data_IF_804905030461
#
_entry.id   IF_804905030461
#
_cell.length_a   1.000
_cell.length_b   1.000
_cell.length_c   1.000
_cell.angle_alpha   90.00
_cell.angle_beta   90.00
_cell.angle_gamma   90.00
#
_symmetry.space_group_name_H-M   'P 1'
#
loop_
_entity.id
_entity.type
_entity.pdbx_description
1 polymer ?
#
# COMPACT_ATOMS: atom_id res chain seq x y z
N UNK A 1 50.30 -2.32 45.82
CA UNK A 1 48.73 -3.16 45.56
C UNK A 1 48.28 -1.91 45.78
N UNK A 2 47.62 -1.35 44.49
CA UNK A 2 46.57 -0.12 44.86
C UNK A 2 44.99 -0.82 43.92
N UNK A 3 44.07 -0.55 45.00
CA UNK A 3 42.99 -1.35 44.79
C UNK A 3 42.12 -1.29 43.78
N UNK A 4 41.68 -2.33 42.68
CA UNK A 4 41.00 -1.31 41.40
C UNK A 4 39.61 -1.15 41.79
N UNK A 5 38.58 -0.98 42.62
CA UNK A 5 37.31 -0.57 42.89
C UNK A 5 36.90 0.36 42.77
N UNK A 6 37.90 1.85 42.41
CA UNK A 6 37.21 2.76 41.88
C UNK A 6 36.62 2.86 40.29
N UNK A 7 37.32 2.59 39.23
CA UNK A 7 37.18 2.02 38.09
C UNK A 7 35.84 1.53 37.40
N UNK A 8 35.39 0.83 38.10
CA UNK A 8 34.28 -0.02 38.00
C UNK A 8 32.49 0.50 37.88
N UNK A 9 32.79 1.90 38.82
CA UNK A 9 32.01 2.89 39.39
C UNK A 9 31.59 3.79 38.04
N UNK A 10 32.71 4.21 37.48
CA UNK A 10 32.81 5.08 36.22
C UNK A 10 31.95 4.41 34.89
N UNK A 11 32.71 2.86 34.56
CA UNK A 11 32.24 2.21 33.61
C UNK A 11 30.52 2.12 33.48
N UNK A 12 29.77 1.74 34.46
CA UNK A 12 28.92 1.70 34.73
C UNK A 12 27.52 2.80 34.40
N UNK A 13 28.39 4.11 34.89
CA UNK A 13 27.39 5.74 34.60
C UNK A 13 27.50 5.66 32.93
N UNK A 14 29.29 5.81 32.34
CA UNK A 14 29.29 5.52 30.85
C UNK A 14 28.52 4.79 30.30
N UNK A 15 28.08 3.46 30.42
CA UNK A 15 27.67 2.50 29.88
C UNK A 15 25.76 3.22 29.82
N UNK A 16 26.05 3.71 31.21
CA UNK A 16 24.07 4.24 30.57
C UNK A 16 23.90 5.38 30.18
N UNK A 17 24.68 6.11 29.80
CA UNK A 17 25.17 7.53 29.10
C UNK A 17 25.07 7.00 27.68
N UNK A 18 26.06 5.86 27.36
CA UNK A 18 25.94 5.46 26.40
C UNK A 18 25.00 4.90 25.27
N UNK A 19 24.13 3.95 26.27
CA UNK A 19 23.16 3.67 25.74
C UNK A 19 21.81 4.63 25.88
N UNK A 20 21.67 5.39 26.71
CA UNK A 20 21.11 6.38 26.56
C UNK A 20 20.87 6.96 25.06
N UNK A 21 22.16 7.46 24.96
CA UNK A 21 22.34 8.15 23.60
C UNK A 21 22.00 7.30 22.17
N UNK A 22 22.26 5.93 22.07
CA UNK A 22 22.15 5.23 21.62
C UNK A 22 20.59 4.95 21.04
N UNK A 23 19.42 4.64 22.22
CA UNK A 23 18.38 4.39 22.13
C UNK A 23 17.43 5.76 21.71
N UNK A 24 17.94 6.69 21.95
CA UNK A 24 17.21 7.71 21.49
C UNK A 24 17.23 8.53 20.17
N UNK A 25 18.82 8.01 19.66
CA UNK A 25 18.84 7.71 18.22
C UNK A 25 18.20 6.84 17.30
N UNK A 26 17.96 5.62 18.06
CA UNK A 26 17.40 4.15 17.70
C UNK A 26 15.99 4.28 17.08
N UNK A 27 15.52 4.64 18.23
CA UNK A 27 14.05 4.63 18.34
C UNK A 27 13.13 5.57 17.46
N UNK A 28 13.68 6.50 16.93
CA UNK A 28 13.34 7.24 16.12
C UNK A 28 13.83 7.19 14.58
N UNK A 29 14.78 6.45 14.39
CA UNK A 29 15.09 5.83 13.11
C UNK A 29 14.14 4.78 13.10
N UNK A 30 14.11 3.74 13.89
CA UNK A 30 13.15 2.60 13.34
C UNK A 30 11.58 2.49 13.19
N UNK A 31 11.32 3.80 13.67
CA UNK A 31 10.00 4.64 13.68
C UNK A 31 9.83 5.12 12.02
N UNK A 32 11.05 5.95 11.72
CA UNK A 32 11.07 6.58 10.40
C UNK A 32 11.06 5.04 8.86
N UNK A 33 11.88 4.09 9.61
CA UNK A 33 11.93 2.57 8.65
C UNK A 33 10.31 2.57 8.82
N UNK A 34 9.67 1.94 10.03
CA UNK A 34 8.51 1.52 9.96
C UNK A 34 7.33 2.37 8.85
N UNK A 35 7.31 3.76 9.07
CA UNK A 35 6.73 4.94 7.98
C UNK A 35 7.00 4.77 6.82
N UNK A 36 8.41 4.25 6.11
CA UNK A 36 8.66 4.46 4.96
C UNK A 36 8.19 3.08 4.40
N UNK A 37 8.36 1.80 5.34
CA UNK A 37 8.08 0.36 4.75
C UNK A 37 6.48 0.44 5.08
N UNK A 38 5.85 1.46 4.82
CA UNK A 38 3.98 1.51 5.28
C UNK A 38 3.87 1.99 3.33
N UNK A 39 4.11 3.14 3.63
CA UNK A 39 4.44 3.92 2.12
C UNK A 39 4.34 2.94 0.97
N UNK A 40 5.51 2.56 1.13
CA UNK A 40 6.41 1.72 0.13
C UNK A 40 5.60 0.55 -0.39
N UNK A 41 5.24 -0.64 0.96
CA UNK A 41 3.92 -1.21 0.87
C UNK A 41 2.90 -0.49 0.00
N UNK A 42 2.03 0.52 0.62
CA UNK A 42 0.86 0.46 0.07
C UNK A 42 1.54 1.16 -1.42
N UNK A 43 1.88 1.89 -2.02
CA UNK A 43 2.37 1.61 -3.29
C UNK A 43 2.44 0.74 -3.83
N UNK A 44 3.20 -0.21 -3.60
CA UNK A 44 2.94 -1.71 -4.33
C UNK A 44 1.83 -2.49 -4.36
N UNK A 45 0.94 -2.42 -3.91
CA UNK A 45 -0.30 -2.95 -3.49
C UNK A 45 -0.88 -1.95 -4.43
N UNK A 46 -1.30 -0.86 -4.57
CA UNK A 46 -1.76 -0.38 -5.00
C UNK A 46 -1.66 -0.42 -7.02
N UNK A 47 0.05 -0.23 -6.91
CA UNK A 47 0.77 -0.70 -8.62
C UNK A 47 -0.18 -2.16 -9.14
N UNK A 48 0.28 -2.97 -7.87
CA UNK A 48 -0.50 -4.52 -8.50
C UNK A 48 -2.21 -4.15 -8.29
N UNK A 49 -3.07 -4.01 -7.77
CA UNK A 49 -3.78 -3.31 -7.77
C UNK A 49 -4.66 -2.89 -8.81
N UNK A 50 -4.34 -1.75 -9.70
CA UNK A 50 -4.56 -1.10 -11.06
C UNK A 50 -4.16 -2.19 -12.36
N UNK A 51 -3.14 -3.00 -12.28
CA UNK A 51 -2.85 -3.97 -12.67
C UNK A 51 -3.53 -4.55 -13.05
N UNK A 52 -4.05 -5.32 -12.11
CA UNK A 52 -5.10 -6.16 -11.96
C UNK A 52 -6.70 -5.99 -12.85
N UNK A 53 -6.89 -4.64 -12.01
CA UNK A 53 -7.95 -3.82 -13.17
C UNK A 53 -7.76 -3.54 -14.24
N UNK A 54 -6.62 -3.58 -14.52
CA UNK A 54 -6.51 -3.29 -16.31
C UNK A 54 -6.92 -4.41 -16.93
N UNK A 55 -6.26 -5.44 -16.12
CA UNK A 55 -6.36 -7.14 -16.86
C UNK A 55 -7.74 -7.36 -17.27
N UNK A 56 -8.91 -6.73 -15.78
CA UNK A 56 -9.87 -6.91 -16.10
C UNK A 56 -10.55 -5.87 -17.36
N UNK A 57 -10.24 -5.02 -17.12
CA UNK A 57 -10.97 -3.88 -17.90
C UNK A 57 -10.49 -4.80 -19.09
N UNK A 58 -9.42 -5.19 -20.08
CA UNK A 58 -8.71 -5.61 -21.06
C UNK A 58 -9.39 -6.29 -21.78
N UNK A 59 -9.69 -7.83 -20.76
CA UNK A 59 -10.33 -8.79 -21.14
C UNK A 59 -11.82 -8.87 -21.24
N UNK A 60 -12.43 -8.10 -20.16
CA UNK A 60 -14.01 -8.06 -20.56
C UNK A 60 -13.90 -9.28 -19.58
N UNK A 61 -13.24 -9.21 -18.53
CA UNK A 61 -14.09 -10.47 -17.85
C UNK A 61 -14.85 -10.15 -16.50
N UNK A 62 -15.89 -10.74 -16.39
CA UNK A 62 -16.60 -10.72 -15.44
C UNK A 62 -16.59 -11.89 -14.20
N UNK A 63 -16.57 -10.78 -12.94
CA UNK A 63 -16.18 -11.51 -11.88
C UNK A 63 -17.92 -11.85 -11.01
N UNK A 64 -18.33 -12.64 -10.29
CA UNK A 64 -19.48 -12.97 -10.15
C UNK A 64 -19.68 -12.20 -8.49
N UNK A 65 -20.90 -11.87 -8.11
CA UNK A 65 -21.35 -11.84 -7.18
C UNK A 65 -22.07 -12.81 -5.86
N UNK A 66 -21.52 -12.18 -4.72
CA UNK A 66 -21.97 -13.93 -3.54
C UNK A 66 -23.44 -14.36 -4.02
N UNK A 67 -24.10 -14.60 -4.70
CA UNK A 67 -25.12 -15.03 -5.54
C UNK A 67 -24.87 -15.85 -6.41
N UNK A 68 -23.76 -15.87 -6.99
CA UNK A 68 -23.18 -16.62 -8.53
C UNK A 68 -23.51 -15.42 -9.76
N UNK A 69 -24.03 -14.27 -9.21
CA UNK A 69 -24.98 -13.34 -10.78
C UNK A 69 -23.68 -13.00 -11.14
N UNK A 70 -23.63 -13.01 -12.14
CA UNK A 70 -22.56 -11.62 -13.53
C UNK A 70 -22.33 -10.66 -12.74
N UNK A 71 -21.30 -10.09 -12.38
CA UNK A 71 -21.31 -8.70 -11.80
C UNK A 71 -21.15 -7.48 -12.73
N UNK A 72 -21.58 -6.74 -13.01
CA UNK A 72 -21.04 -5.44 -14.26
C UNK A 72 -19.62 -5.00 -14.42
N UNK A 73 -19.41 -5.00 -15.32
CA UNK A 73 -17.83 -4.69 -15.90
C UNK A 73 -17.30 -4.07 -15.08
N UNK A 74 -18.01 -2.72 -14.24
CA UNK A 74 -17.22 -1.38 -13.77
C UNK A 74 -17.78 -2.55 -12.44
N UNK A 75 -18.55 -3.11 -11.73
CA UNK A 75 -17.88 -3.80 -10.37
C UNK A 75 -17.04 -4.82 -10.48
N UNK A 76 -16.69 -6.05 -11.73
CA UNK A 76 -15.75 -6.47 -12.10
C UNK A 76 -14.27 -6.15 -11.77
N UNK A 77 -14.16 -4.53 -12.34
CA UNK A 77 -12.92 -4.01 -12.36
C UNK A 77 -12.49 -3.56 -11.05
N UNK A 78 -13.85 -3.12 -9.84
CA UNK A 78 -13.69 -2.82 -8.54
C UNK A 78 -13.01 -3.94 -7.80
N UNK A 79 -13.58 -5.04 -8.04
CA UNK A 79 -13.35 -6.29 -7.06
C UNK A 79 -12.07 -6.54 -7.54
N UNK A 80 -11.82 -6.67 -8.86
CA UNK A 80 -10.95 -7.14 -8.72
C UNK A 80 -9.13 -6.64 -8.60
N UNK A 81 -9.26 -5.12 -8.35
CA UNK A 81 -8.73 -4.10 -7.53
C UNK A 81 -8.70 -4.54 -5.81
N UNK A 82 -9.83 -4.30 -5.13
CA UNK A 82 -10.07 -4.69 -4.09
C UNK A 82 -9.71 -6.45 -3.93
N UNK A 83 -9.75 -7.25 -4.81
CA UNK A 83 -8.84 -8.84 -4.20
C UNK A 83 -7.81 -8.89 -4.44
N UNK A 84 -7.04 -7.62 -5.25
CA UNK A 84 -5.35 -7.19 -5.22
C UNK A 84 -4.88 -6.58 -4.16
N UNK A 85 -5.37 -5.75 -3.35
CA UNK A 85 -5.09 -4.85 -2.49
C UNK A 85 -5.65 -5.13 -1.57
N UNK A 86 -4.86 -6.36 -0.62
CA UNK A 86 -5.73 -7.30 0.53
C UNK A 86 -5.04 -5.91 1.83
N UNK A 87 -6.12 -5.65 2.68
CA UNK A 87 -5.53 -4.74 4.01
C UNK A 87 -5.87 -3.03 3.58
N UNK A 88 -6.53 -2.81 2.32
CA UNK A 88 -6.72 -1.54 1.70
C UNK A 88 -8.38 -1.78 1.58
N UNK A 89 -8.79 -0.54 2.19
CA UNK A 89 -10.70 -0.09 1.63
C UNK A 89 -10.10 0.95 1.02
N UNK A 90 -11.01 0.46 -0.62
CA UNK A 90 -10.87 1.74 -1.49
C UNK A 90 -12.62 1.19 -1.54
N UNK A 91 -12.81 2.87 -1.44
CA UNK A 91 -14.29 3.30 -1.82
C UNK A 91 -14.24 3.26 -3.16
N UNK A 92 -15.72 3.01 -3.63
CA UNK A 92 -16.31 2.91 -5.09
C UNK A 92 -15.91 4.75 -5.90
N UNK A 93 -15.80 5.51 -5.23
CA UNK A 93 -15.69 6.78 -5.93
C UNK A 93 -14.81 7.21 -5.94
N UNK A 94 -13.24 6.63 -5.90
CA UNK A 94 -12.17 6.47 -5.75
C UNK A 94 -11.53 6.03 -6.78
N UNK A 95 -12.34 5.19 -7.87
CA UNK A 95 -12.01 4.69 -9.46
C UNK A 95 -12.29 5.74 -10.09
N UNK A 96 -11.74 5.97 -10.78
CA UNK A 96 -12.53 6.86 -12.56
C UNK A 96 -11.91 5.93 -14.01
N UNK A 97 -12.95 5.44 -14.44
CA UNK A 97 -12.77 4.87 -15.99
C UNK A 97 -13.05 5.98 -16.84
N UNK A 98 -12.55 5.90 -17.92
CA UNK A 98 -12.16 6.82 -18.86
C UNK A 98 -12.12 5.89 -20.32
N UNK A 99 -12.69 5.82 -21.38
CA UNK A 99 -12.25 5.40 -22.78
C UNK A 99 -11.95 6.22 -23.47
N UNK A 100 -10.61 5.77 -23.20
CA UNK A 100 -9.85 6.59 -24.52
C UNK A 100 -10.18 6.80 -25.98
N UNK A 101 -10.66 5.74 -26.24
CA UNK A 101 -10.63 5.30 -28.29
C UNK A 101 -12.01 6.20 -28.42
N UNK A 102 -13.53 6.93 -27.65
CA UNK A 102 -14.46 7.12 -27.83
C UNK A 102 -14.70 8.73 -26.73
N UNK A 103 -13.25 9.06 -25.88
CA UNK A 103 -13.78 9.98 -25.24
C UNK A 103 -14.84 10.44 -24.41
N UNK A 104 -15.15 9.10 -23.49
CA UNK A 104 -16.22 9.54 -22.79
C UNK A 104 -15.66 8.92 -21.30
N UNK A 105 -16.56 8.85 -20.19
CA UNK A 105 -16.42 8.29 -18.79
C UNK A 105 -17.09 7.02 -18.63
N UNK A 106 -16.58 5.90 -19.76
CA UNK A 106 -16.97 4.63 -19.34
C UNK A 106 -16.21 3.36 -19.10
N UNK A 107 -16.64 2.40 -18.72
CA UNK A 107 -15.57 1.35 -19.26
C UNK A 107 -15.38 0.46 -20.43
N UNK A 108 -15.99 1.04 -21.59
CA UNK A 108 -15.84 1.09 -22.49
C UNK A 108 -16.66 -0.45 -23.09
N UNK A 109 -16.09 -0.67 -24.83
CA UNK A 109 -16.30 -2.20 -24.59
C UNK A 109 -15.42 -2.73 -25.54
N UNK A 110 -15.47 -4.12 -26.18
CA UNK A 110 -14.11 -4.70 -26.86
C UNK A 110 -13.62 -4.06 -27.97
N UNK A 111 -12.20 -3.80 -28.06
CA UNK A 111 -11.44 -3.26 -28.91
C UNK A 111 -11.27 -1.73 -28.59
N UNK A 112 -11.83 -1.35 -27.35
CA UNK A 112 -11.67 0.31 -26.87
C UNK A 112 -10.27 0.02 -26.19
N UNK A 113 -9.63 1.45 -25.89
CA UNK A 113 -8.29 1.81 -24.96
C UNK A 113 -8.93 2.29 -23.74
N UNK A 114 -9.05 1.37 -22.59
CA UNK A 114 -9.68 1.94 -21.14
C UNK A 114 -8.61 2.54 -20.60
N UNK A 115 -8.72 3.50 -20.00
CA UNK A 115 -7.67 4.38 -18.36
C UNK A 115 -8.40 3.52 -17.31
N UNK A 116 -8.05 2.73 -16.60
CA UNK A 116 -8.37 3.05 -15.37
C UNK A 116 -7.60 3.67 -14.16
N UNK A 117 -7.77 4.65 -13.07
CA UNK A 117 -7.63 5.37 -12.39
C UNK A 117 -8.15 5.76 -10.85
N UNK A 118 -6.99 5.16 -10.54
CA UNK A 118 -7.80 4.84 -8.80
C UNK A 118 -7.15 5.78 -7.82
N UNK A 119 -7.33 7.03 -7.18
CA UNK A 119 -7.11 7.97 -6.11
C UNK A 119 -7.57 7.06 -4.73
N UNK A 120 -5.74 7.23 -3.55
CA UNK A 120 -5.51 6.63 -2.95
C UNK A 120 -5.09 7.51 -1.74
N UNK A 121 -5.33 8.12 -0.77
CA UNK A 121 -4.45 8.75 0.09
C UNK A 121 -4.29 7.88 1.23
N UNK A 122 -2.88 7.66 1.21
CA UNK A 122 -2.39 7.42 2.88
C UNK A 122 -2.64 7.76 4.27
N UNK A 123 -3.12 7.29 5.01
CA UNK A 123 -3.36 7.58 6.04
C UNK A 123 -2.36 6.85 7.07
#
# INVERSE_FOLDING_TARGET
MLTPRRVRRWSRGAALAETGIIITLLIPITFAVMDFAGILYAFQAMQNGVSQATRYAVTGNHGTDGSGAALSRDDSIRQAMRAATPGFEIADNAFTFYNVSKGTPDTGGPKDIIRVTVAYDWQ
#
